data_IF_278243522179
#
_entry.id   IF_278243522179
#
_cell.length_a   1.000
_cell.length_b   1.000
_cell.length_c   1.000
_cell.angle_alpha   90.00
_cell.angle_beta   90.00
_cell.angle_gamma   90.00
#
_symmetry.space_group_name_H-M   'P 1'
#
loop_
_entity.id
_entity.type
_entity.pdbx_description
1 polymer ?
#
# COMPACT_ATOMS: atom_id res chain seq x y z
N UNK A 1 -14.22 -1.30 -8.38
CA UNK A 1 -14.02 0.22 -9.85
C UNK A 1 -13.09 -1.50 -10.57
N UNK A 2 -11.83 -1.81 -10.51
CA UNK A 2 -11.49 -2.25 -11.69
C UNK A 2 -12.31 -3.40 -12.41
N UNK A 3 -13.66 -4.45 -11.80
CA UNK A 3 -14.31 -4.89 -12.78
C UNK A 3 -15.27 -4.18 -13.72
N UNK A 4 -15.53 -2.66 -13.09
CA UNK A 4 -16.10 -2.37 -13.93
C UNK A 4 -15.49 -1.41 -15.39
N UNK A 5 -14.91 -0.92 -15.34
CA UNK A 5 -13.36 -1.19 -16.06
C UNK A 5 -13.20 -2.21 -16.85
N UNK A 6 -12.92 -3.22 -16.55
CA UNK A 6 -12.74 -4.51 -17.13
C UNK A 6 -14.66 -4.54 -18.01
N UNK A 7 -15.33 -4.88 -17.62
CA UNK A 7 -16.74 -4.72 -18.29
C UNK A 7 -16.91 -3.76 -19.34
N UNK A 8 -16.69 -2.17 -19.03
CA UNK A 8 -16.45 -1.63 -20.00
C UNK A 8 -15.36 -1.55 -21.50
N UNK A 9 -14.59 -2.23 -21.05
CA UNK A 9 -13.90 -2.75 -22.40
C UNK A 9 -14.05 -4.24 -22.98
N UNK A 10 -13.91 -4.49 -22.17
CA UNK A 10 -14.21 -6.05 -22.61
C UNK A 10 -12.80 -6.81 -22.61
N UNK A 11 -11.67 -6.53 -22.14
CA UNK A 11 -10.65 -6.75 -22.85
C UNK A 11 -9.73 -6.34 -22.00
N UNK A 12 -8.44 -7.39 -21.05
CA UNK A 12 -7.20 -6.72 -20.50
C UNK A 12 -6.28 -5.96 -20.91
N UNK A 13 -6.36 -5.97 -22.24
CA UNK A 13 -5.38 -5.03 -23.02
C UNK A 13 -5.92 -4.00 -23.35
N UNK A 14 -7.05 -3.58 -23.32
CA UNK A 14 -7.87 -2.50 -23.91
C UNK A 14 -8.04 -1.54 -22.56
N UNK A 15 -8.03 -2.44 -21.49
CA UNK A 15 -8.37 -1.86 -19.46
C UNK A 15 -7.44 -1.33 -19.19
N UNK A 16 -6.06 -1.89 -19.43
CA UNK A 16 -4.89 -2.03 -18.75
C UNK A 16 -4.48 -0.16 -18.39
N UNK A 17 -4.70 0.47 -19.38
CA UNK A 17 -4.33 2.16 -19.56
C UNK A 17 -5.68 2.61 -18.67
N UNK A 18 -7.12 2.70 -18.44
CA UNK A 18 -7.63 3.05 -17.75
C UNK A 18 -7.43 3.02 -15.91
N UNK A 19 -7.23 1.42 -15.94
CA UNK A 19 -6.73 0.77 -14.74
C UNK A 19 -5.17 1.57 -14.28
N UNK A 20 -4.12 1.43 -15.01
CA UNK A 20 -3.61 2.90 -14.68
C UNK A 20 -3.50 4.11 -14.24
N UNK A 21 -4.19 4.51 -15.00
CA UNK A 21 -4.69 6.14 -15.04
C UNK A 21 -5.48 5.91 -13.50
N UNK A 22 -6.55 5.21 -13.19
CA UNK A 22 -7.13 5.27 -11.96
C UNK A 22 -6.11 4.91 -10.98
N UNK A 23 -5.34 4.17 -10.75
CA UNK A 23 -4.06 4.09 -9.82
C UNK A 23 -3.33 5.22 -9.41
N UNK A 24 -3.03 6.07 -10.87
CA UNK A 24 -2.16 7.21 -10.79
C UNK A 24 -3.32 8.16 -10.30
N UNK A 25 -4.10 8.74 -10.36
CA UNK A 25 -5.31 9.48 -9.70
C UNK A 25 -5.57 9.10 -8.58
N UNK A 26 -5.66 7.88 -8.00
CA UNK A 26 -5.69 8.21 -6.22
C UNK A 26 -4.48 8.18 -6.09
N UNK A 27 -3.31 7.84 -6.41
CA UNK A 27 -2.16 7.97 -5.90
C UNK A 27 -2.13 9.24 -5.41
N UNK A 28 -1.96 10.03 -6.71
CA UNK A 28 -2.03 11.78 -6.55
C UNK A 28 -2.87 12.17 -5.73
N UNK A 29 -4.43 11.56 -5.16
CA UNK A 29 -4.74 12.69 -5.11
C UNK A 29 -4.77 12.46 -2.91
N UNK A 30 -4.39 10.87 -3.13
CA UNK A 30 -4.03 10.16 -1.66
C UNK A 30 -2.90 11.05 -0.90
N UNK A 31 -2.04 11.75 -1.91
CA UNK A 31 -1.12 13.01 -1.33
C UNK A 31 -1.49 14.14 -1.18
N UNK A 32 -2.59 14.48 -1.04
CA UNK A 32 -3.53 15.27 -0.67
C UNK A 32 -4.39 15.33 0.59
N UNK A 33 -4.03 16.39 1.52
CA UNK A 33 -5.33 16.18 2.61
C UNK A 33 -6.77 16.57 2.65
N UNK A 34 -7.07 15.49 1.55
CA UNK A 34 -8.47 15.43 0.76
C UNK A 34 -8.88 14.56 1.79
N UNK A 35 -10.13 13.90 1.99
CA UNK A 35 -10.76 13.02 2.73
C UNK A 35 -11.20 12.17 1.75
N UNK A 36 -11.10 10.76 2.10
CA UNK A 36 -11.55 9.74 0.93
C UNK A 36 -12.67 9.86 0.16
N UNK A 37 -13.24 10.53 0.80
CA UNK A 37 -14.85 10.70 0.19
C UNK A 37 -15.18 11.56 -0.93
N UNK A 38 -13.66 13.00 -0.90
CA UNK A 38 -14.38 13.74 -1.48
C UNK A 38 -12.78 13.58 -2.93
N UNK A 39 -11.90 12.86 -2.28
CA UNK A 39 -11.44 12.10 -3.60
C UNK A 39 -11.90 11.30 -4.42
N UNK A 40 -12.33 10.16 -4.46
CA UNK A 40 -13.69 9.83 -4.76
C UNK A 40 -15.07 10.33 -5.65
N UNK A 41 -15.60 11.62 -5.20
CA UNK A 41 -16.00 12.13 -6.07
C UNK A 41 -15.32 12.94 -6.99
N UNK A 42 -14.00 13.41 -6.96
CA UNK A 42 -13.60 13.97 -8.09
C UNK A 42 -12.41 12.97 -8.71
N UNK A 43 -12.69 11.76 -8.48
CA UNK A 43 -12.24 10.72 -9.64
C UNK A 43 -13.41 10.94 -10.40
N UNK A 44 -14.77 10.21 -10.24
CA UNK A 44 -15.88 10.39 -10.81
C UNK A 44 -16.15 11.28 -11.46
N UNK A 45 -16.50 12.93 -11.11
CA UNK A 45 -16.47 13.71 -11.72
C UNK A 45 -15.84 14.25 -12.61
N UNK A 46 -14.56 13.44 -12.62
CA UNK A 46 -13.85 13.68 -14.27
C UNK A 46 -14.33 12.96 -15.54
N UNK A 47 -14.20 13.21 -16.73
CA UNK A 47 -14.88 12.60 -17.75
C UNK A 47 -14.11 10.72 -18.01
N UNK A 48 -13.09 10.88 -17.44
CA UNK A 48 -12.15 9.72 -17.80
C UNK A 48 -12.95 8.21 -16.97
N UNK A 49 -13.91 8.96 -15.94
CA UNK A 49 -14.47 8.30 -15.10
C UNK A 49 -15.83 7.97 -14.52
N UNK A 50 -16.43 8.92 -15.35
CA UNK A 50 -17.99 9.19 -14.71
C UNK A 50 -18.78 7.63 -15.13
N UNK A 51 -18.23 6.66 -15.52
CA UNK A 51 -19.37 5.28 -15.41
C UNK A 51 -18.82 4.36 -14.51
N UNK A 52 -17.95 4.71 -13.40
CA UNK A 52 -17.73 4.18 -12.75
C UNK A 52 -18.68 4.05 -11.37
N UNK A 53 -19.32 3.27 -10.67
CA UNK A 53 -20.01 3.50 -9.69
C UNK A 53 -19.53 3.61 -8.03
N UNK A 54 -19.60 4.19 -7.46
CA UNK A 54 -18.94 4.00 -6.37
C UNK A 54 -20.20 3.07 -5.59
N UNK A 55 -19.97 1.65 -4.92
CA UNK A 55 -20.76 1.34 -3.95
C UNK A 55 -19.83 1.44 -2.91
N UNK A 56 -20.92 2.35 -2.10
CA UNK A 56 -20.83 2.94 -0.90
C UNK A 56 -20.73 1.59 -0.02
N UNK A 57 -19.83 1.42 0.51
CA UNK A 57 -19.43 0.07 2.11
C UNK A 57 -19.76 0.81 2.66
N UNK A 58 -20.88 0.86 3.25
CA UNK A 58 -21.47 1.40 4.61
C UNK A 58 -20.73 0.67 5.85
N UNK A 59 -19.51 1.05 6.40
CA UNK A 59 -18.51 0.81 7.19
C UNK A 59 -19.83 0.12 8.34
N UNK A 60 -20.27 -1.14 8.54
CA UNK A 60 -21.21 -1.52 9.60
C UNK A 60 -19.84 -1.23 10.77
N UNK A 61 -20.48 -0.33 11.79
CA UNK A 61 -19.78 -0.15 13.03
C UNK A 61 -19.95 -1.23 13.81
N UNK A 62 -21.53 -1.38 13.64
CA UNK A 62 -21.65 -2.42 14.48
C UNK A 62 -22.06 -3.68 13.95
N UNK A 63 -21.98 -4.93 14.32
CA UNK A 63 -22.03 -5.90 13.34
C UNK A 63 -23.32 -6.67 14.65
N UNK A 64 -24.61 -7.04 14.00
CA UNK A 64 -25.47 -7.92 14.90
C UNK A 64 -25.34 -9.61 14.57
N UNK A 65 -24.23 -9.72 14.38
CA UNK A 65 -23.56 -11.37 13.91
C UNK A 65 -22.27 -11.39 15.28
N UNK A 66 -22.49 -12.42 15.81
CA UNK A 66 -21.41 -12.94 16.81
C UNK A 66 -20.12 -13.55 15.89
N UNK A 67 -20.32 -14.27 14.37
CA UNK A 67 -19.33 -14.69 13.72
C UNK A 67 -18.51 -13.07 12.97
N UNK A 68 -16.95 -13.53 12.79
CA UNK A 68 -16.88 -12.53 11.62
C UNK A 68 -16.73 -13.31 10.67
N UNK A 69 -16.90 -12.00 9.97
CA UNK A 69 -17.21 -12.64 8.43
C UNK A 69 -15.79 -11.98 7.60
N UNK A 70 -15.72 -12.62 6.37
CA UNK A 70 -13.81 -12.71 5.75
C UNK A 70 -13.66 -11.54 5.64
N UNK A 71 -14.46 -10.22 5.51
CA UNK A 71 -13.72 -8.99 5.40
C UNK A 71 -13.24 -8.48 6.66
N UNK A 72 -14.23 -8.98 7.69
CA UNK A 72 -13.43 -8.48 9.08
C UNK A 72 -12.23 -9.01 9.38
N UNK A 73 -11.70 -10.77 9.38
CA UNK A 73 -11.05 -10.75 9.72
C UNK A 73 -9.60 -10.29 8.72
N UNK A 74 -10.02 -10.81 7.48
CA UNK A 74 -8.90 -9.68 6.86
C UNK A 74 -8.67 -8.19 7.07
N UNK A 75 -9.44 -7.71 7.75
CA UNK A 75 -9.31 -6.01 8.82
C UNK A 75 -8.44 -6.10 9.37
N UNK A 76 -8.82 -7.41 10.37
CA UNK A 76 -8.03 -7.57 11.56
C UNK A 76 -6.48 -8.32 11.38
N UNK A 77 -6.15 -8.80 10.31
CA UNK A 77 -5.39 -9.68 10.24
C UNK A 77 -4.38 -8.17 9.23
N UNK A 78 -4.40 -7.01 8.76
CA UNK A 78 -4.02 -6.13 8.05
C UNK A 78 -3.79 -5.29 8.84
N UNK A 79 -4.60 -4.53 9.96
CA UNK A 79 -4.30 -3.73 11.14
C UNK A 79 -2.95 -4.31 12.09
N UNK A 80 -3.34 -5.72 12.60
CA UNK A 80 -2.34 -6.34 13.29
C UNK A 80 -1.41 -6.38 12.41
N UNK A 81 -0.88 -6.87 11.72
CA UNK A 81 0.14 -6.88 10.64
C UNK A 81 0.87 -5.68 10.47
N UNK A 82 0.34 -4.82 10.02
CA UNK A 82 0.47 -3.00 9.92
C UNK A 82 0.82 -2.64 11.49
N UNK A 83 0.96 -2.78 12.53
CA UNK A 83 0.94 -2.37 13.97
C UNK A 83 2.74 -2.97 14.33
N UNK A 84 3.00 -4.40 13.77
CA UNK A 84 3.65 -5.53 14.04
C UNK A 84 4.92 -5.47 13.26
N UNK A 85 4.69 -4.71 11.80
CA UNK A 85 5.76 -4.70 10.56
C UNK A 85 7.09 -3.68 10.94
N UNK A 86 7.92 -4.64 10.58
CA UNK A 86 9.00 -4.33 10.66
C UNK A 86 9.28 -3.35 9.92
N UNK A 87 10.33 -2.11 9.80
CA UNK A 87 10.36 -0.97 9.28
C UNK A 87 12.03 -1.03 8.67
N UNK A 88 11.98 -0.14 7.53
CA UNK A 88 13.82 -0.51 7.44
C UNK A 88 14.25 1.01 7.28
N UNK A 89 15.27 0.96 8.29
CA UNK A 89 16.04 1.70 9.15
C UNK A 89 16.98 2.98 8.22
N UNK A 90 16.74 2.77 6.78
CA UNK A 90 17.40 3.70 5.63
C UNK A 90 16.34 4.28 5.31
N UNK A 91 15.27 4.15 4.63
CA UNK A 91 13.84 4.78 4.29
C UNK A 91 12.80 4.88 5.13
N UNK A 92 12.50 4.02 6.16
CA UNK A 92 11.48 4.08 7.02
C UNK A 92 10.26 3.32 6.56
N UNK A 93 10.71 2.83 5.18
CA UNK A 93 9.44 2.24 4.87
C UNK A 93 8.91 0.16 4.94
N UNK A 94 7.85 -0.29 5.17
CA UNK A 94 7.55 -1.22 5.65
C UNK A 94 8.71 -2.68 4.62
N UNK A 95 8.66 -3.53 5.60
CA UNK A 95 9.86 -4.52 4.80
C UNK A 95 8.94 -5.42 5.21
N UNK A 96 8.69 -6.47 4.10
CA UNK A 96 8.55 -8.15 3.77
C UNK A 96 9.30 -8.75 4.65
N UNK A 97 8.99 -9.70 5.15
CA UNK A 97 9.31 -10.42 6.33
C UNK A 97 10.42 -11.79 5.62
N UNK A 98 10.41 -11.76 4.02
CA UNK A 98 10.95 -12.89 3.27
C UNK A 98 12.29 -11.86 2.24
N UNK A 99 11.70 -10.34 2.82
CA UNK A 99 12.72 -9.43 1.78
C UNK A 99 13.28 -8.66 2.70
N UNK A 100 14.67 -8.82 4.01
CA UNK A 100 15.34 -8.93 4.57
C UNK A 100 16.44 -8.58 4.50
N UNK A 101 17.21 -7.44 4.62
CA UNK A 101 19.04 -7.48 4.82
C UNK A 101 19.74 -6.92 5.88
N UNK A 102 20.23 -7.41 6.27
CA UNK A 102 21.17 -7.08 7.16
C UNK A 102 22.25 -6.00 7.16
N UNK A 103 22.78 -5.10 7.59
CA UNK A 103 23.19 -4.25 7.12
C UNK A 103 23.74 -3.30 8.42
N UNK A 104 25.28 -2.98 8.15
CA UNK A 104 25.63 -2.29 9.55
C UNK A 104 25.25 -0.91 9.60
N UNK A 105 25.08 -0.26 10.74
CA UNK A 105 24.01 1.28 11.20
C UNK A 105 25.72 1.86 10.73
N UNK A 106 26.73 1.95 11.34
CA UNK A 106 28.31 2.60 10.89
C UNK A 106 28.77 1.50 9.71
N UNK A 107 29.25 1.82 9.27
CA UNK A 107 29.81 0.97 7.80
C UNK A 107 30.78 0.22 8.50
N UNK A 108 31.36 -0.66 7.30
CA UNK A 108 32.70 -1.38 7.53
C UNK A 108 33.75 -0.66 7.56
N UNK A 109 34.03 -0.14 6.32
CA UNK A 109 34.77 0.99 5.89
C UNK A 109 35.27 2.49 6.78
N UNK A 110 34.16 2.97 7.76
CA UNK A 110 33.99 3.56 8.46
C UNK A 110 34.95 2.94 9.65
N UNK A 111 34.89 1.52 10.12
CA UNK A 111 35.30 0.79 10.95
C UNK A 111 34.39 0.67 12.02
N UNK A 112 33.18 0.29 11.38
CA UNK A 112 31.90 -0.57 12.04
C UNK A 112 32.28 -2.40 11.90
N UNK A 113 31.76 -2.58 13.23
CA UNK A 113 32.41 -3.92 13.93
C UNK A 113 30.75 -4.57 13.19
N UNK A 114 30.79 -6.27 12.98
CA UNK A 114 29.76 -6.58 12.77
C UNK A 114 29.19 -7.61 14.29
N UNK A 115 28.76 -6.10 14.72
CA UNK A 115 28.05 -6.49 16.48
C UNK A 115 26.23 -6.79 16.02
N UNK A 116 25.78 -6.45 17.31
CA UNK A 116 24.21 -6.82 17.10
C UNK A 116 23.73 -5.42 17.58
N UNK A 117 24.75 -4.85 18.39
CA UNK A 117 24.34 -3.10 18.39
C UNK A 117 24.64 -2.50 17.06
N UNK A 118 25.13 -2.60 16.02
CA UNK A 118 25.67 -1.88 14.94
C UNK A 118 25.33 -2.88 13.41
N UNK A 119 23.94 -3.96 13.72
CA UNK A 119 23.34 -4.47 13.19
C UNK A 119 22.08 -3.79 12.91
N UNK A 120 21.69 -3.17 11.72
CA UNK A 120 20.11 -2.94 11.10
C UNK A 120 19.32 -3.61 10.33
N UNK A 121 18.45 -4.31 10.04
CA UNK A 121 16.97 -4.23 9.14
C UNK A 121 17.32 -3.37 8.21
N UNK A 122 17.12 -3.77 6.92
CA UNK A 122 17.10 -2.48 5.96
C UNK A 122 16.40 -3.62 4.62
N UNK A 123 15.87 -2.96 3.43
CA UNK A 123 16.01 -3.68 2.34
C UNK A 123 16.63 -3.94 1.68
N UNK A 124 16.72 -4.62 0.88
CA UNK A 124 18.03 -5.00 0.12
C UNK A 124 18.24 -4.56 -0.81
N UNK A 125 16.93 -3.94 -1.73
CA UNK A 125 17.65 -2.33 -2.44
C UNK A 125 17.82 -0.86 -1.48
N UNK A 126 17.52 -1.10 -0.96
CA UNK A 126 18.22 -0.11 0.38
C UNK A 126 19.50 -0.14 0.65
N UNK A 127 20.08 -1.12 1.13
CA UNK A 127 21.26 -1.57 0.99
C UNK A 127 22.14 -1.52 -0.05
N UNK A 128 21.96 -1.80 -1.01
CA UNK A 128 22.68 -2.17 -2.32
C UNK A 128 22.27 -0.57 -3.40
N UNK A 129 21.98 -0.57 -3.22
CA UNK A 129 21.11 0.67 -4.31
C UNK A 129 21.29 2.02 -3.66
N UNK A 130 20.33 2.14 -2.41
CA UNK A 130 20.47 3.46 -1.81
C UNK A 130 21.73 4.22 -0.81
N UNK A 131 22.42 2.78 0.17
CA UNK A 131 23.26 3.40 0.92
C UNK A 131 24.91 2.63 0.31
N UNK A 132 24.82 2.76 -1.32
CA UNK A 132 26.58 2.92 -1.65
C UNK A 132 26.75 3.99 -1.51
#
# INVERSE_FOLDING_TARGET
MIQQIYLKYRSVQKSYKDVSKLFQSLVSNLQTEKTIHNILNEIISSNDFQYLTIRTINQETHSSTQDFNTNKKSEIYIKDALQNAQKCKICQGLIHRNSISIDHIQRKEDGGLASVDNGQITHPYCNTGYKN
#
